data_IF_522601814995
#
_entry.id   IF_522601814995
#
_cell.length_a   1.000
_cell.length_b   1.000
_cell.length_c   1.000
_cell.angle_alpha   90.00
_cell.angle_beta   90.00
_cell.angle_gamma   90.00
#
_symmetry.space_group_name_H-M   'P 1'
#
loop_
_entity.id
_entity.type
_entity.pdbx_description
1 polymer ?
#
# COMPACT_ATOMS: atom_id res chain seq x y z
N UNK A 1 -23.95 -20.86 27.28
CA UNK A 1 -23.85 -19.76 25.85
C UNK A 1 -24.26 -20.28 24.42
N UNK A 2 -25.17 -19.13 24.15
CA UNK A 2 -25.71 -19.96 23.10
C UNK A 2 -24.75 -19.75 21.37
N UNK A 3 -24.78 -20.84 20.97
CA UNK A 3 -24.22 -21.05 19.55
C UNK A 3 -24.53 -19.89 18.70
N UNK A 4 -25.41 -19.52 18.54
CA UNK A 4 -25.42 -17.64 17.48
C UNK A 4 -24.11 -16.54 18.38
N UNK A 5 -24.18 -16.79 19.22
CA UNK A 5 -23.44 -15.72 20.16
C UNK A 5 -21.86 -15.94 19.90
N UNK A 6 -21.88 -17.21 19.61
CA UNK A 6 -20.03 -17.98 19.20
C UNK A 6 -19.67 -17.37 17.98
N UNK A 7 -21.31 -17.70 16.97
CA UNK A 7 -20.70 -17.37 15.75
C UNK A 7 -20.69 -16.37 15.25
N UNK A 8 -21.58 -15.60 16.07
CA UNK A 8 -21.31 -13.69 15.69
C UNK A 8 -20.14 -13.08 16.32
N UNK A 9 -19.42 -13.92 17.33
CA UNK A 9 -18.13 -13.32 18.03
C UNK A 9 -16.75 -13.75 17.03
N UNK A 10 -17.01 -15.18 16.24
CA UNK A 10 -16.09 -15.61 15.80
C UNK A 10 -15.90 -14.50 13.94
N UNK A 11 -16.92 -14.31 13.88
CA UNK A 11 -16.78 -12.86 13.09
C UNK A 11 -16.51 -11.91 13.01
N UNK A 12 -16.56 -11.32 14.25
CA UNK A 12 -16.53 -10.21 14.43
C UNK A 12 -14.74 -10.05 14.76
N UNK A 13 -13.76 -11.17 15.61
CA UNK A 13 -12.79 -11.64 15.56
C UNK A 13 -11.84 -11.70 14.35
N UNK A 14 -12.72 -12.18 12.98
CA UNK A 14 -12.09 -12.14 11.97
C UNK A 14 -11.98 -10.92 10.75
N UNK A 15 -13.18 -10.13 11.43
CA UNK A 15 -13.14 -8.77 10.23
C UNK A 15 -12.33 -7.81 11.36
N UNK A 16 -12.02 -7.98 13.05
CA UNK A 16 -11.00 -7.33 13.39
C UNK A 16 -9.57 -7.95 13.57
N UNK A 17 -9.07 -9.11 12.76
CA UNK A 17 -7.62 -9.38 12.19
C UNK A 17 -7.54 -9.30 10.65
N UNK A 18 -8.05 -9.25 10.34
CA UNK A 18 -8.20 -7.91 9.19
C UNK A 18 -7.06 -6.90 9.24
N UNK A 19 -6.03 -6.91 9.18
CA UNK A 19 -5.16 -5.99 10.56
C UNK A 19 -5.22 -4.47 9.66
N UNK A 20 -4.92 -3.14 10.59
CA UNK A 20 -4.25 -2.25 10.44
C UNK A 20 -3.19 -2.61 10.26
N UNK A 21 -2.71 -2.43 8.80
CA UNK A 21 -1.28 -2.41 7.97
C UNK A 21 -0.93 -1.31 8.35
N UNK A 22 -0.21 -1.03 10.08
CA UNK A 22 0.58 0.21 10.16
C UNK A 22 1.25 0.57 8.95
N UNK A 23 0.78 1.72 8.26
CA UNK A 23 2.31 1.99 7.34
C UNK A 23 3.43 2.66 8.32
N UNK A 24 4.27 2.11 7.39
CA UNK A 24 5.79 1.67 7.50
C UNK A 24 6.35 3.32 7.30
N UNK A 25 6.53 3.88 8.55
CA UNK A 25 7.44 5.24 8.83
C UNK A 25 8.88 5.31 8.06
N UNK A 26 9.49 4.62 7.63
CA UNK A 26 10.34 4.81 7.58
C UNK A 26 10.25 4.61 5.51
N UNK A 27 8.95 3.99 5.14
CA UNK A 27 8.88 4.18 3.62
C UNK A 27 8.64 5.36 3.35
N UNK A 28 7.40 6.24 4.33
CA UNK A 28 6.59 7.10 4.56
C UNK A 28 7.86 8.20 4.23
N UNK A 29 8.80 8.22 5.04
CA UNK A 29 9.86 9.26 4.86
C UNK A 29 11.14 9.36 4.18
N UNK A 30 10.97 8.25 3.47
CA UNK A 30 11.75 8.04 2.04
C UNK A 30 11.18 8.67 1.31
N UNK A 31 9.24 8.82 0.93
CA UNK A 31 8.42 9.19 -0.23
C UNK A 31 9.00 10.74 -0.20
N UNK A 32 8.61 11.29 1.51
CA UNK A 32 8.42 12.72 1.80
C UNK A 32 10.04 13.04 1.37
N UNK A 33 11.05 12.79 1.58
CA UNK A 33 12.25 13.03 1.37
C UNK A 33 12.62 13.38 -0.10
N UNK A 34 12.16 12.09 -1.03
CA UNK A 34 12.25 12.22 -2.25
C UNK A 34 11.14 13.49 -3.19
N UNK A 35 9.74 13.54 -2.79
CA UNK A 35 8.71 14.68 -2.74
C UNK A 35 9.84 16.19 -2.04
N UNK A 36 10.34 16.53 -1.35
CA UNK A 36 11.17 17.93 -0.89
C UNK A 36 11.87 17.71 -1.73
N UNK A 37 12.87 17.06 -2.42
CA UNK A 37 14.06 17.45 -2.92
C UNK A 37 13.35 17.53 -4.77
N UNK A 38 12.63 16.89 -5.06
CA UNK A 38 11.95 16.90 -6.65
C UNK A 38 11.14 18.42 -6.41
N UNK A 39 10.44 18.98 -5.38
CA UNK A 39 10.08 20.12 -5.50
C UNK A 39 10.81 20.92 -4.88
N UNK A 40 11.99 20.78 -4.60
CA UNK A 40 12.91 21.93 -4.70
C UNK A 40 13.70 22.08 -5.94
N UNK A 41 13.87 21.39 -6.71
CA UNK A 41 14.67 20.94 -7.50
C UNK A 41 13.98 21.30 -8.75
N UNK A 42 12.45 21.26 -8.92
CA UNK A 42 11.70 22.47 -9.39
C UNK A 42 11.61 23.43 -9.82
N UNK A 43 11.70 24.19 -8.54
CA UNK A 43 11.68 25.38 -7.95
C UNK A 43 13.13 25.84 -8.48
N UNK A 44 14.30 25.38 -8.18
CA UNK A 44 15.41 25.96 -8.25
C UNK A 44 16.29 25.72 -9.15
N UNK A 45 16.33 24.97 -10.00
CA UNK A 45 16.92 24.28 -11.26
C UNK A 45 18.38 24.61 -11.51
N UNK A 46 18.76 25.83 -11.11
CA UNK A 46 20.15 26.16 -11.28
C UNK A 46 21.16 26.37 -9.80
N UNK A 47 20.14 25.35 -8.94
CA UNK A 47 21.24 25.23 -7.68
C UNK A 47 22.42 24.94 -7.56
N UNK A 48 23.68 25.30 -7.11
CA UNK A 48 24.91 24.14 -6.87
C UNK A 48 24.69 23.09 -6.57
N UNK A 49 23.89 22.87 -5.75
CA UNK A 49 23.68 21.27 -5.05
C UNK A 49 22.82 20.77 -6.06
N UNK A 50 22.45 21.13 -6.88
CA UNK A 50 22.01 20.24 -8.29
C UNK A 50 22.69 18.77 -8.90
N UNK A 51 23.44 18.87 -8.54
CA UNK A 51 24.14 17.48 -8.68
C UNK A 51 23.90 16.22 -7.65
N UNK A 52 24.67 16.83 -6.41
CA UNK A 52 24.35 16.95 -4.87
C UNK A 52 22.90 15.83 -4.98
N UNK A 53 21.56 16.70 -5.19
CA UNK A 53 20.48 16.38 -4.75
C UNK A 53 19.98 14.89 -5.79
N UNK A 54 20.14 15.31 -6.96
CA UNK A 54 20.13 14.27 -7.92
C UNK A 54 20.48 12.83 -7.39
N UNK A 55 22.30 13.12 -6.74
CA UNK A 55 22.82 12.02 -6.24
C UNK A 55 21.72 11.08 -5.13
N UNK A 56 21.56 12.06 -4.04
CA UNK A 56 20.21 11.92 -3.13
C UNK A 56 19.22 11.22 -3.81
N UNK A 57 18.37 11.64 -4.46
CA UNK A 57 17.59 11.12 -5.41
C UNK A 57 17.49 9.66 -5.66
N UNK A 58 18.53 9.44 -6.39
CA UNK A 58 19.33 8.09 -6.69
C UNK A 58 19.23 7.39 -5.66
N UNK A 59 19.99 7.40 -4.31
CA UNK A 59 19.92 6.74 -3.58
C UNK A 59 19.05 6.36 -2.69
N UNK A 60 18.03 7.47 -2.44
CA UNK A 60 17.13 7.16 -2.18
C UNK A 60 15.64 6.62 -2.80
N UNK A 61 15.84 6.65 -4.04
CA UNK A 61 15.13 5.66 -5.07
C UNK A 61 15.21 4.19 -5.24
N UNK A 62 16.71 3.92 -5.06
CA UNK A 62 17.13 2.46 -5.13
C UNK A 62 16.44 1.46 -3.49
N UNK A 63 16.46 2.61 -2.53
CA UNK A 63 15.81 1.80 -1.09
C UNK A 63 14.31 1.22 -1.62
N UNK A 64 13.55 2.14 -2.39
CA UNK A 64 12.14 1.44 -2.50
C UNK A 64 11.93 0.74 -3.77
N UNK A 65 11.17 -0.94 -2.77
CA UNK A 65 10.92 -1.10 -4.12
C UNK A 65 9.02 -1.31 -4.19
N UNK A 66 8.46 -1.75 -5.40
CA UNK A 66 7.37 -1.66 -5.09
C UNK A 66 6.34 -2.22 -4.22
N UNK A 67 6.66 -3.52 -3.70
CA UNK A 67 6.21 -4.16 -2.88
C UNK A 67 6.32 -3.61 -1.57
N UNK A 68 7.86 -2.88 -1.16
CA UNK A 68 7.95 -2.16 -0.26
C UNK A 68 6.64 -0.89 -0.17
N UNK A 69 6.60 -0.24 -0.72
CA UNK A 69 5.89 0.87 -1.37
C UNK A 69 4.38 0.34 -0.87
N UNK A 70 3.87 -1.13 -1.44
CA UNK A 70 2.75 -1.19 -1.00
C UNK A 70 1.75 -2.00 0.28
N UNK A 71 3.42 -2.52 0.75
CA UNK A 71 3.21 -3.11 2.05
C UNK A 71 3.15 -1.88 3.26
N UNK A 72 4.53 -0.66 2.64
CA UNK A 72 4.57 0.25 3.76
C UNK A 72 4.18 1.62 3.79
N UNK A 73 3.04 1.28 2.82
CA UNK A 73 1.85 2.73 2.77
C UNK A 73 0.52 2.08 3.32
N UNK A 74 0.39 0.70 3.34
CA UNK A 74 -1.03 -0.06 4.02
C UNK A 74 -1.99 0.33 2.53
N UNK A 75 -1.84 0.60 1.46
CA UNK A 75 -2.66 1.16 0.45
C UNK A 75 -2.22 0.10 -0.48
N UNK A 76 -3.90 -0.74 -1.30
CA UNK A 76 -3.63 -1.41 -2.24
C UNK A 76 -2.78 -0.63 -3.36
N UNK A 77 -2.38 -1.52 -4.32
CA UNK A 77 -1.44 -0.88 -5.77
C UNK A 77 -2.36 -0.02 -6.70
N UNK A 78 -3.66 -1.06 -6.67
CA UNK A 78 -5.02 -0.88 -7.12
C UNK A 78 -5.87 0.62 -6.55
N UNK A 79 -5.81 0.69 -5.01
CA UNK A 79 -6.21 1.94 -4.77
C UNK A 79 -5.66 3.70 -5.11
N UNK A 80 -6.49 4.66 -5.46
CA UNK A 80 -5.53 5.57 -6.00
C UNK A 80 -4.73 6.51 -5.33
N UNK A 81 -4.73 6.66 -3.87
CA UNK A 81 -3.25 6.70 -3.24
C UNK A 81 -2.13 5.72 -3.35
N UNK A 82 -2.20 4.43 -3.63
CA UNK A 82 -1.58 3.33 -4.09
C UNK A 82 -0.77 3.52 -5.44
N UNK A 83 -1.81 3.95 -6.20
CA UNK A 83 -1.24 3.92 -7.58
C UNK A 83 -0.44 5.65 -7.98
N UNK A 84 -0.91 6.50 -7.40
CA UNK A 84 -0.23 7.49 -7.28
C UNK A 84 1.18 7.57 -6.86
N UNK A 85 1.20 7.06 -5.42
CA UNK A 85 2.86 6.85 -5.13
C UNK A 85 3.77 5.73 -5.42
N UNK A 86 2.60 4.76 -6.31
CA UNK A 86 3.77 4.22 -7.22
C UNK A 86 4.51 4.88 -8.84
N UNK A 87 3.22 5.47 -9.04
CA UNK A 87 4.22 6.33 -10.51
C UNK A 87 4.60 7.39 -9.96
N UNK A 88 4.73 7.86 -8.90
CA UNK A 88 5.64 8.91 -8.13
C UNK A 88 7.32 8.24 -8.14
N UNK A 89 7.39 7.08 -7.33
CA UNK A 89 8.58 6.59 -7.18
C UNK A 89 9.30 5.53 -8.70
N UNK A 90 8.12 5.62 -9.62
CA UNK A 90 8.45 5.08 -10.97
C UNK A 90 8.88 6.76 -11.87
N UNK A 91 8.26 7.75 -11.94
CA UNK A 91 9.04 8.69 -12.41
C UNK A 91 9.98 9.49 -11.47
N UNK A 92 11.02 9.14 -10.24
CA UNK A 92 11.51 9.50 -9.59
C UNK A 92 12.85 8.42 -9.81
N UNK A 93 12.57 7.07 -10.28
CA UNK A 93 13.57 6.29 -10.64
C UNK A 93 13.53 6.63 -12.05
N UNK A 94 12.66 6.51 -12.92
CA UNK A 94 12.69 7.11 -14.30
C UNK A 94 14.01 8.51 -14.55
N UNK A 95 14.11 9.50 -13.43
CA UNK A 95 14.55 10.63 -13.91
C UNK A 95 16.32 10.30 -13.11
N UNK A 96 16.29 9.02 -12.20
CA UNK A 96 17.36 8.55 -11.77
C UNK A 96 17.99 7.58 -12.63
N UNK A 97 17.44 7.32 -13.79
CA UNK A 97 18.13 6.09 -14.53
C UNK A 97 18.64 6.46 -16.22
N UNK A 98 17.19 7.66 -16.41
CA UNK A 98 17.50 8.17 -17.70
C UNK A 98 18.19 9.54 -17.75
N UNK A 99 17.92 10.39 -17.26
CA UNK A 99 18.38 11.49 -17.03
C UNK A 99 20.13 11.18 -16.34
N UNK A 100 20.90 11.85 -17.51
CA UNK A 100 22.29 12.07 -16.72
C UNK A 100 22.47 13.28 -15.76
N UNK A 101 23.30 12.49 -14.95
CA UNK A 101 23.82 13.52 -13.88
C UNK A 101 24.36 14.65 -13.91
N UNK A 102 25.03 14.84 -15.12
CA UNK A 102 25.74 15.91 -15.91
C UNK A 102 24.87 17.16 -16.50
N UNK A 103 23.65 16.62 -16.91
CA UNK A 103 22.83 17.56 -17.71
C UNK A 103 21.37 18.03 -17.13
N UNK A 104 21.80 19.07 -16.36
CA UNK A 104 20.28 19.63 -15.36
C UNK A 104 19.14 19.51 -16.45
N UNK A 105 19.76 20.37 -17.65
CA UNK A 105 18.33 20.53 -18.93
C UNK A 105 18.08 19.43 -18.87
N UNK A 106 18.36 18.21 -18.89
CA UNK A 106 17.46 17.18 -19.31
C UNK A 106 16.78 16.44 -18.20
N UNK A 107 16.93 16.52 -16.83
CA UNK A 107 16.14 16.67 -15.85
C UNK A 107 15.17 17.51 -15.57
N UNK A 108 15.26 18.89 -15.94
CA UNK A 108 14.33 19.90 -15.55
C UNK A 108 13.35 19.20 -16.90
N UNK A 109 13.33 18.68 -18.11
CA UNK A 109 12.66 18.05 -19.17
C UNK A 109 11.76 17.22 -18.30
N UNK A 110 12.27 16.59 -17.51
CA UNK A 110 11.85 15.26 -16.57
C UNK A 110 10.55 15.84 -16.00
N UNK A 111 11.34 16.66 -15.02
CA UNK A 111 10.41 17.56 -13.90
C UNK A 111 9.48 18.22 -14.49
N UNK A 112 9.52 18.72 -15.64
CA UNK A 112 8.27 19.65 -16.25
C UNK A 112 7.28 18.96 -16.88
N UNK A 113 7.62 17.86 -16.94
CA UNK A 113 6.52 16.91 -17.79
C UNK A 113 5.20 16.82 -17.02
N UNK A 114 3.94 17.54 -17.19
CA UNK A 114 2.99 17.69 -17.20
C UNK A 114 2.29 16.25 -15.61
N UNK A 115 2.79 15.15 -16.65
CA UNK A 115 2.32 13.88 -15.77
C UNK A 115 3.11 13.58 -14.51
N UNK A 116 4.10 14.02 -14.51
CA UNK A 116 4.84 14.33 -13.12
C UNK A 116 4.79 15.30 -12.19
N UNK A 117 4.38 16.73 -12.76
CA UNK A 117 3.76 17.72 -11.93
C UNK A 117 2.07 17.46 -11.67
N UNK A 118 1.40 16.79 -12.22
CA UNK A 118 0.16 16.51 -11.68
C UNK A 118 0.21 15.27 -10.64
N UNK A 119 1.28 14.15 -11.16
CA UNK A 119 1.57 13.38 -9.76
C UNK A 119 2.64 13.52 -8.51
N UNK A 120 3.10 14.52 -8.75
CA UNK A 120 4.00 14.95 -7.41
C UNK A 120 3.31 15.82 -7.21
N UNK A 121 1.96 16.55 -7.49
CA UNK A 121 0.61 17.46 -6.73
C UNK A 121 0.35 16.47 -5.65
N UNK A 122 -0.50 15.41 -6.88
CA UNK A 122 -1.05 14.56 -5.59
C UNK A 122 -0.77 14.03 -5.13
N UNK A 123 0.35 13.47 -5.10
CA UNK A 123 1.19 12.84 -3.53
C UNK A 123 1.59 13.41 -2.68
N UNK A 124 2.10 15.13 -3.09
CA UNK A 124 1.80 16.10 -1.60
C UNK A 124 0.91 16.06 -1.02
N UNK A 125 -0.76 16.25 -1.31
CA UNK A 125 -1.53 16.17 -0.79
C UNK A 125 -1.80 15.00 0.01
N UNK A 126 -1.39 13.46 -0.43
CA UNK A 126 -1.44 12.68 0.11
C UNK A 126 -0.91 12.39 1.24
N UNK A 127 0.98 12.90 1.35
CA UNK A 127 2.07 13.07 2.16
C UNK A 127 1.42 14.03 3.72
N UNK A 128 0.89 15.17 3.04
CA UNK A 128 0.26 15.54 4.19
C UNK A 128 -0.62 14.69 5.28
N UNK A 129 -1.22 13.62 5.16
CA UNK A 129 -1.91 12.58 5.79
C UNK A 129 -1.19 11.72 6.73
N UNK A 130 0.04 11.58 5.65
CA UNK A 130 0.73 10.05 6.09
C UNK A 130 2.21 10.43 6.68
N UNK A 131 2.33 11.58 7.08
CA UNK A 131 3.50 12.58 7.60
C UNK A 131 3.70 11.77 8.66
N UNK A 132 5.08 10.66 9.39
CA UNK A 132 5.00 10.70 10.77
C UNK A 132 6.10 11.44 11.59
N UNK A 133 5.72 11.61 12.51
CA UNK A 133 6.26 12.14 13.52
C UNK A 133 7.67 11.43 13.79
N UNK A 134 8.57 12.27 13.97
CA UNK A 134 10.40 12.11 14.63
C UNK A 134 10.98 10.89 15.00
N UNK A 135 9.82 10.98 15.88
CA UNK A 135 9.70 9.57 16.96
C UNK A 135 9.74 8.34 16.37
N UNK A 136 8.30 8.22 15.74
CA UNK A 136 8.10 7.01 15.10
C UNK A 136 9.05 6.60 13.91
N UNK A 137 9.67 7.93 13.07
CA UNK A 137 10.55 7.88 12.11
C UNK A 137 12.19 7.21 12.25
N UNK A 138 12.45 8.07 13.96
CA UNK A 138 13.59 7.44 14.72
C UNK A 138 13.36 5.92 15.28
N UNK A 139 11.75 5.11 15.59
CA UNK A 139 11.88 4.31 15.48
C UNK A 139 11.79 3.07 14.30
N UNK A 140 11.39 3.09 13.20
CA UNK A 140 11.51 2.64 12.48
C UNK A 140 12.44 1.49 11.48
N UNK A 141 12.24 0.77 11.24
CA UNK A 141 13.27 -0.15 10.54
C UNK A 141 13.88 0.44 9.39
N UNK A 142 15.16 0.81 8.85
CA UNK A 142 15.43 0.69 7.64
C UNK A 142 15.69 -0.01 7.06
N UNK A 143 14.99 0.26 5.58
CA UNK A 143 14.84 -0.06 4.38
C UNK A 143 16.11 -0.58 3.84
N UNK A 144 15.97 -1.80 2.99
CA UNK A 144 17.02 -2.63 2.65
C UNK A 144 17.46 -1.51 1.13
N UNK A 145 18.59 -2.07 0.75
CA UNK A 145 19.43 -1.12 -0.34
C UNK A 145 18.82 -2.64 -1.14
N UNK A 146 17.55 -1.78 -2.51
CA UNK A 146 17.11 -2.82 -3.71
C UNK A 146 18.18 -2.34 -4.90
N UNK A 147 18.54 -3.73 -5.17
CA UNK A 147 19.15 -3.96 -6.46
C UNK A 147 18.61 -3.85 -7.78
N UNK A 148 17.42 -4.06 -7.51
CA UNK A 148 16.41 -4.27 -8.63
C UNK A 148 16.05 -2.57 -8.64
N UNK A 149 16.81 -2.02 -9.72
CA UNK A 149 16.33 -0.61 -10.95
C UNK A 149 14.55 -0.49 -11.23
N UNK A 150 14.20 -1.87 -12.03
CA UNK A 150 13.47 -1.93 -12.33
C UNK A 150 12.05 -1.85 -11.24
N UNK A 151 10.87 -0.79 -11.42
CA UNK A 151 9.92 -0.86 -10.85
C UNK A 151 9.03 -1.20 -12.52
N UNK A 152 8.60 -2.81 -12.23
CA UNK A 152 7.76 -3.10 -13.76
C UNK A 152 6.07 -2.64 -12.64
N UNK A 153 5.70 -1.45 -12.80
CA UNK A 153 4.13 -1.20 -12.30
C UNK A 153 3.38 -2.09 -12.92
N UNK A 154 3.12 -2.32 -14.13
CA UNK A 154 2.29 -3.36 -15.07
C UNK A 154 2.80 -4.97 -14.06
N UNK A 155 3.62 -5.26 -13.99
CA UNK A 155 3.70 -6.74 -13.07
C UNK A 155 2.94 -6.33 -11.77
N UNK A 156 3.44 -4.98 -10.95
CA UNK A 156 2.95 -5.17 -9.53
C UNK A 156 1.43 -4.66 -9.76
N UNK A 157 0.72 -4.13 -10.24
CA UNK A 157 -1.03 -3.81 -10.67
C UNK A 157 -1.30 -5.53 -11.22
N UNK A 158 -0.82 -6.17 -12.02
CA UNK A 158 -1.10 -7.47 -12.19
C UNK A 158 -1.50 -8.31 -10.93
N UNK A 159 0.45 -8.31 -10.42
CA UNK A 159 0.19 -9.12 -9.12
C UNK A 159 -1.24 -8.79 -7.93
N UNK A 160 -1.25 -7.62 -7.83
CA UNK A 160 -2.15 -6.55 -7.33
C UNK A 160 -3.52 -7.17 -7.62
N UNK A 161 -3.80 -7.22 -8.82
CA UNK A 161 -5.40 -7.73 -9.42
C UNK A 161 -5.54 -9.50 -8.93
N UNK A 162 -4.30 -10.05 -9.52
CA UNK A 162 -4.36 -11.82 -9.24
C UNK A 162 -4.37 -11.83 -7.46
N UNK A 163 -3.93 -11.38 -6.63
CA UNK A 163 -3.89 -11.19 -5.46
C UNK A 163 -5.28 -10.77 -4.91
N UNK A 164 -5.99 -9.59 -5.56
CA UNK A 164 -7.41 -9.12 -5.15
C UNK A 164 -8.34 -9.87 -5.49
N UNK A 165 -8.20 -10.90 -6.61
CA UNK A 165 -9.37 -12.01 -7.47
C UNK A 165 -9.49 -12.98 -6.58
N UNK A 166 -8.02 -13.65 -5.97
CA UNK A 166 -8.02 -14.81 -5.12
C UNK A 166 -8.50 -14.74 -3.86
N UNK A 167 -8.19 -13.21 -3.18
CA UNK A 167 -8.90 -12.97 -1.95
C UNK A 167 -10.29 -12.96 -2.00
N UNK A 168 -10.77 -12.19 -3.32
CA UNK A 168 -12.39 -11.95 -2.91
C UNK A 168 -13.02 -13.90 -3.65
N UNK A 169 -12.18 -14.22 -4.43
CA UNK A 169 -12.61 -16.02 -4.39
C UNK A 169 -12.95 -16.81 -2.87
N UNK A 170 -11.91 -16.34 -2.20
CA UNK A 170 -11.70 -17.07 -0.27
C UNK A 170 -12.92 -16.73 0.49
N UNK A 171 -12.84 -15.36 -0.01
CA UNK A 171 -13.73 -14.26 0.63
C UNK A 171 -15.28 -14.97 0.24
N UNK A 172 -15.90 -14.97 -0.70
CA UNK A 172 -16.73 -15.64 -1.10
C UNK A 172 -17.29 -17.45 -0.65
N UNK A 173 -16.10 -18.17 -1.29
CA UNK A 173 -16.12 -19.57 -0.21
C UNK A 173 -15.96 -19.73 0.95
N UNK A 174 -15.91 -18.49 2.01
CA UNK A 174 -15.91 -18.68 3.08
C UNK A 174 -17.34 -18.30 3.97
N UNK A 175 -18.18 -16.90 3.00
CA UNK A 175 -19.03 -16.94 2.62
C UNK A 175 -20.60 -17.68 2.53
N UNK A 176 -19.89 -18.81 1.41
CA UNK A 176 -20.65 -20.03 1.36
C UNK A 176 -20.62 -21.01 2.06
N UNK A 177 -19.60 -21.58 2.48
CA UNK A 177 -19.63 -22.35 3.80
C UNK A 177 -20.34 -21.69 5.06
N UNK A 178 -20.24 -20.86 5.19
CA UNK A 178 -20.93 -20.05 6.53
C UNK A 178 -22.47 -19.87 6.17
N UNK A 179 -23.14 -19.59 5.22
CA UNK A 179 -24.51 -19.75 5.29
C UNK A 179 -25.17 -21.38 4.62
N UNK A 180 -24.21 -22.45 4.35
CA UNK A 180 -24.32 -23.43 4.60
C UNK A 180 -24.48 -24.06 5.47
N UNK A 181 -23.80 -23.73 6.63
CA UNK A 181 -23.56 -23.77 7.67
C UNK A 181 -25.11 -23.24 8.66
N UNK A 182 -25.29 -21.90 8.09
CA UNK A 182 -26.35 -21.66 9.19
C UNK A 182 -27.84 -21.94 8.64
N UNK A 183 -27.71 -22.69 7.16
CA UNK A 183 -29.27 -22.94 6.52
C UNK A 183 -29.14 -24.69 7.27
N UNK A 184 -27.93 -25.51 7.54
CA UNK A 184 -27.76 -26.62 8.11
C UNK A 184 -28.23 -26.52 9.53
N UNK A 185 -27.82 -25.53 10.44
CA UNK A 185 -28.16 -25.48 12.11
C UNK A 185 -29.29 -24.83 11.93
N UNK A 186 -30.35 -23.72 10.57
CA UNK A 186 -31.68 -23.75 10.99
C UNK A 186 -32.50 -24.94 10.72
N UNK A 187 -32.38 -26.07 10.07
CA UNK A 187 -32.74 -27.14 9.63
C UNK A 187 -33.01 -27.72 10.87
N UNK A 188 -32.11 -28.26 11.22
CA UNK A 188 -31.72 -29.03 12.70
C UNK A 188 -32.67 -28.77 13.60
N UNK A 189 -32.79 -27.31 14.44
CA UNK A 189 -33.79 -27.16 15.22
C UNK A 189 -34.69 -27.42 15.35
N UNK A 190 -35.72 -28.04 14.39
CA UNK A 190 -37.08 -28.72 14.45
C UNK A 190 -37.19 -30.08 15.09
N UNK A 191 -35.82 -30.86 15.22
CA UNK A 191 -35.82 -32.35 15.63
C UNK A 191 -35.49 -32.73 17.35
N UNK A 192 -34.77 -31.49 17.72
CA UNK A 192 -34.28 -30.99 19.11
C UNK A 192 -35.60 -30.83 20.07
N UNK A 193 -36.29 -30.23 20.07
CA UNK A 193 -37.27 -29.71 20.64
C UNK A 193 -38.70 -30.84 20.84
N UNK A 194 -38.86 -31.57 19.65
CA UNK A 194 -39.37 -32.72 19.62
C UNK A 194 -39.30 -34.03 20.54
N UNK A 195 -38.18 -34.48 20.95
CA UNK A 195 -36.89 -35.33 21.58
C UNK A 195 -37.66 -34.95 22.61
N UNK A 196 -37.12 -33.80 23.01
CA UNK A 196 -37.57 -32.90 24.42
C UNK A 196 -38.92 -33.05 25.29
N UNK A 197 -39.78 -33.05 24.22
CA UNK A 197 -41.42 -33.36 24.40
C UNK A 197 -42.02 -35.04 24.63
N UNK A 198 -41.13 -35.16 23.97
CA UNK A 198 -41.13 -37.12 23.66
C UNK A 198 -40.60 -37.61 25.22
N UNK A 199 -40.15 -36.80 26.31
CA UNK A 199 -39.55 -37.67 27.37
C UNK A 199 -40.01 -36.65 28.30
N UNK A 200 -40.77 -35.91 28.72
CA UNK A 200 -41.96 -35.58 29.73
C UNK A 200 -43.04 -35.83 30.11
N UNK A 201 -43.58 -36.97 28.61
CA UNK A 201 -44.47 -38.05 28.90
C UNK A 201 -43.98 -39.05 29.54
#
# INVERSE_FOLDING_TARGET
>A
MNARLRQYIVLLLLTCFAGRACANCAVINTIDNLHSVETRLLHNPNSPLFISEIRYLTSQARQLSGSSITEGIGANPMSEKGAALLYFIYYAKKLTLEVSIDEPNTAMRHLQNPQVLENMATVGTYLNSMRCTEAQIASAEKLPIVVSDQIDIDLLVARAFVTAAFSMRNIAIVLVIALCLLVWSYLRQPENTRIRQAKRD
#
